data_IF_932824009764
#
_entry.id   IF_932824009764
#
_cell.length_a   1.000
_cell.length_b   1.000
_cell.length_c   1.000
_cell.angle_alpha   90.00
_cell.angle_beta   90.00
_cell.angle_gamma   90.00
#
_symmetry.space_group_name_H-M   'P 1'
#
loop_
_entity.id
_entity.type
_entity.pdbx_description
1 polymer ?
#
# COMPACT_ATOMS: atom_id res chain seq x y z
N UNK A 1 19.99 14.26 18.68
CA UNK A 1 19.43 12.41 18.19
C UNK A 1 18.65 12.95 16.95
N UNK A 2 18.84 11.67 16.11
CA UNK A 2 18.19 11.80 14.57
C UNK A 2 16.66 12.09 15.01
N UNK A 3 16.10 12.77 14.38
CA UNK A 3 14.34 12.65 14.27
C UNK A 3 14.07 11.30 13.85
N UNK A 4 12.54 11.08 14.53
CA UNK A 4 12.18 9.83 14.73
C UNK A 4 10.88 9.71 13.95
N UNK A 5 10.82 8.53 12.61
CA UNK A 5 9.79 8.96 12.13
C UNK A 5 9.10 7.54 11.93
N UNK A 6 8.01 7.03 12.36
CA UNK A 6 6.99 5.99 12.32
C UNK A 6 6.38 6.03 11.38
N UNK A 7 6.52 4.61 10.42
CA UNK A 7 5.56 4.44 9.46
C UNK A 7 4.40 3.59 9.86
N UNK A 8 3.23 3.71 9.61
CA UNK A 8 2.41 2.61 10.38
C UNK A 8 1.06 3.04 8.85
N UNK A 9 0.76 1.20 8.38
CA UNK A 9 0.35 0.97 7.40
C UNK A 9 -0.19 -0.16 7.45
N UNK A 10 -0.85 -1.04 6.54
CA UNK A 10 -0.70 -2.47 5.79
C UNK A 10 0.38 -2.99 5.03
N UNK A 11 -0.09 -4.38 4.47
CA UNK A 11 1.08 -4.92 4.08
C UNK A 11 1.96 -4.03 3.49
N UNK A 12 1.90 -2.88 3.30
CA UNK A 12 2.74 -1.50 2.26
C UNK A 12 3.60 -1.29 3.14
N UNK A 13 3.63 -1.05 4.94
CA UNK A 13 4.63 -1.09 5.84
C UNK A 13 6.32 -0.97 5.64
N UNK A 14 6.10 -2.30 5.14
CA UNK A 14 7.78 -2.90 4.91
C UNK A 14 8.71 -2.11 3.95
N UNK A 15 7.52 -1.71 2.37
CA UNK A 15 8.50 -1.02 1.54
C UNK A 15 7.92 0.71 1.37
N UNK A 16 7.32 0.76 2.44
CA UNK A 16 7.52 2.77 2.58
C UNK A 16 8.07 2.97 3.34
N UNK A 17 9.01 1.72 4.86
CA UNK A 17 9.93 2.04 5.50
C UNK A 17 11.01 2.43 4.73
N UNK A 18 11.14 1.17 4.14
CA UNK A 18 12.90 1.00 3.49
C UNK A 18 12.85 1.85 2.38
N UNK A 19 11.78 1.93 1.48
CA UNK A 19 12.32 3.40 0.72
C UNK A 19 12.44 5.11 1.47
N UNK A 20 11.87 5.19 2.82
CA UNK A 20 11.95 6.57 3.32
C UNK A 20 13.50 6.12 4.08
N UNK A 21 13.77 4.97 4.70
CA UNK A 21 15.01 4.95 5.36
C UNK A 21 16.23 5.17 4.06
N UNK A 22 15.81 4.50 3.01
CA UNK A 22 16.94 5.16 1.83
C UNK A 22 16.87 6.29 1.59
N UNK A 23 16.43 6.68 0.92
CA UNK A 23 15.97 8.20 1.04
C UNK A 23 16.12 9.26 1.80
N UNK A 24 15.76 9.18 3.47
CA UNK A 24 16.38 10.22 4.36
C UNK A 24 17.28 9.07 5.47
N UNK A 25 18.43 8.64 4.98
CA UNK A 25 19.09 7.82 6.15
C UNK A 25 19.99 8.49 7.52
N UNK A 26 19.39 10.29 7.63
CA UNK A 26 19.45 10.78 8.41
C UNK A 26 18.08 11.00 9.66
N UNK A 27 17.24 9.95 9.09
CA UNK A 27 16.23 10.06 10.07
C UNK A 27 16.33 8.35 10.90
N UNK A 28 15.84 8.08 12.22
CA UNK A 28 15.54 7.10 12.66
C UNK A 28 14.08 6.65 12.38
N UNK A 29 13.70 5.76 10.78
CA UNK A 29 12.93 5.14 10.31
C UNK A 29 12.17 4.27 10.91
N UNK A 30 11.42 3.92 11.85
CA UNK A 30 10.69 2.78 12.20
C UNK A 30 9.44 1.90 11.90
N UNK A 31 9.03 1.33 12.50
CA UNK A 31 7.73 0.56 11.45
C UNK A 31 6.60 0.24 12.42
N UNK A 32 5.29 -0.12 12.09
CA UNK A 32 4.44 -0.57 12.64
C UNK A 32 3.47 -1.02 12.13
N UNK A 33 2.60 -2.42 12.23
CA UNK A 33 1.44 -2.55 11.65
C UNK A 33 0.14 -2.36 11.46
N UNK A 34 -0.68 -1.20 10.90
CA UNK A 34 -2.42 -1.05 11.56
C UNK A 34 -2.88 -2.49 11.03
N UNK A 35 -3.37 -3.09 12.37
CA UNK A 35 -4.40 -4.01 12.37
C UNK A 35 -5.84 -4.18 12.91
N UNK A 36 -6.22 -2.54 12.31
CA UNK A 36 -7.86 -2.13 12.79
C UNK A 36 -8.20 -1.62 14.24
N UNK A 37 -6.71 -1.46 15.10
CA UNK A 37 -7.13 -0.66 16.38
C UNK A 37 -5.61 -0.49 17.24
N UNK A 38 -6.20 0.05 18.12
CA UNK A 38 -4.56 0.39 19.32
C UNK A 38 -4.17 -1.09 19.22
N UNK A 39 -2.79 -1.09 19.69
CA UNK A 39 -1.88 -2.00 19.90
C UNK A 39 -1.02 -1.28 21.27
N UNK A 40 -0.70 -1.79 22.29
CA UNK A 40 0.35 -1.32 23.57
C UNK A 40 1.68 -1.05 22.77
N UNK A 41 2.20 -1.58 21.72
CA UNK A 41 3.26 -1.73 20.63
C UNK A 41 2.92 -0.16 20.11
N UNK A 42 2.00 0.01 19.35
CA UNK A 42 1.96 1.45 18.61
C UNK A 42 2.26 2.49 19.47
N UNK A 43 1.37 2.46 20.78
CA UNK A 43 1.09 3.20 21.59
C UNK A 43 2.53 4.01 22.13
N UNK A 44 3.05 2.94 22.54
CA UNK A 44 4.80 3.01 23.07
C UNK A 44 5.66 3.62 21.75
N UNK A 45 5.52 3.35 20.50
CA UNK A 45 6.55 3.57 19.54
C UNK A 45 6.52 5.17 19.29
N UNK A 46 4.73 5.16 19.39
CA UNK A 46 3.99 7.09 19.29
C UNK A 46 4.30 8.29 19.88
N UNK A 47 4.48 7.67 21.17
CA UNK A 47 4.74 8.59 22.47
C UNK A 47 5.92 9.00 22.32
N UNK A 48 7.12 8.38 21.21
CA UNK A 48 8.69 8.88 21.50
C UNK A 48 8.55 9.45 20.06
N UNK A 49 7.80 9.57 19.37
CA UNK A 49 7.88 9.44 17.81
C UNK A 49 7.72 11.27 17.40
N UNK A 50 8.32 11.83 16.50
CA UNK A 50 8.18 13.04 15.77
C UNK A 50 7.63 13.32 14.78
N UNK A 51 7.44 12.20 13.77
CA UNK A 51 6.57 12.06 13.03
C UNK A 51 5.55 11.06 12.45
N UNK A 52 4.49 10.68 12.51
CA UNK A 52 3.65 9.70 12.02
C UNK A 52 3.48 9.54 10.73
N UNK A 53 3.85 9.15 9.64
CA UNK A 53 3.55 8.37 8.08
C UNK A 53 2.62 7.40 7.91
N UNK A 54 1.69 7.66 7.62
CA UNK A 54 -0.22 6.62 7.85
C UNK A 54 -0.68 6.45 6.74
N UNK A 55 -1.34 5.86 6.41
CA UNK A 55 -2.52 5.60 5.45
C UNK A 55 -3.55 4.34 6.46
N UNK A 56 -3.82 4.51 7.96
CA UNK A 56 -4.60 4.52 8.59
C UNK A 56 -5.91 5.43 8.30
N UNK A 57 -7.02 5.53 8.41
CA UNK A 57 -8.03 6.74 8.93
C UNK A 57 -7.99 7.66 9.63
N UNK A 58 -7.89 8.97 8.82
CA UNK A 58 -6.88 10.04 9.91
C UNK A 58 -7.66 9.83 11.14
N UNK A 59 -9.43 9.74 11.69
CA UNK A 59 -9.40 9.66 12.55
C UNK A 59 -9.25 8.75 13.63
N UNK A 60 -8.38 7.39 13.29
CA UNK A 60 -7.58 6.84 14.30
C UNK A 60 -6.32 7.24 14.56
N UNK A 61 -5.51 7.72 13.15
CA UNK A 61 -4.57 8.76 13.70
C UNK A 61 -4.58 9.28 14.62
N UNK A 62 -5.38 10.37 14.70
CA UNK A 62 -5.73 11.66 15.34
C UNK A 62 -5.95 10.69 16.66
N UNK A 63 -6.72 9.99 17.02
CA UNK A 63 -6.81 9.55 18.47
C UNK A 63 -5.90 8.76 18.73
N UNK A 64 -4.93 8.18 17.84
CA UNK A 64 -3.84 7.49 18.43
C UNK A 64 -2.92 8.14 19.31
N UNK A 65 -2.75 9.84 18.02
CA UNK A 65 -1.82 10.81 18.03
C UNK A 65 -1.83 11.55 20.12
N UNK A 66 -3.24 11.64 20.23
CA UNK A 66 -4.13 12.17 21.07
C UNK A 66 -3.98 11.52 22.84
N UNK A 67 -4.41 10.08 22.47
CA UNK A 67 -4.15 8.95 23.74
C UNK A 67 -2.86 8.81 24.00
N UNK A 68 -1.57 9.23 23.03
CA UNK A 68 0.02 8.97 23.69
C UNK A 68 0.43 10.43 24.36
N UNK A 69 -0.33 11.18 23.26
CA UNK A 69 -0.21 12.74 23.89
C UNK A 69 1.63 13.13 22.88
N UNK A 70 1.20 12.27 21.82
CA UNK A 70 2.45 12.20 21.36
C UNK A 70 2.71 13.75 20.38
N UNK A 71 4.21 14.07 20.13
CA UNK A 71 4.77 15.15 19.32
C UNK A 71 4.30 15.49 18.46
N UNK A 72 4.37 13.77 17.42
CA UNK A 72 4.14 13.48 16.07
C UNK A 72 3.35 13.83 15.46
N UNK A 73 3.94 14.99 14.10
CA UNK A 73 3.32 15.49 13.16
C UNK A 73 2.91 14.34 12.35
N UNK A 74 1.26 14.59 11.96
CA UNK A 74 0.75 14.00 11.01
C UNK A 74 1.11 13.96 10.00
N UNK A 75 1.32 12.83 8.73
CA UNK A 75 1.77 12.88 7.03
C UNK A 75 0.61 11.84 6.69
N UNK A 76 -0.43 12.21 6.15
CA UNK A 76 -0.91 10.93 5.56
C UNK A 76 -0.85 10.64 3.90
N UNK A 77 -0.65 9.03 3.92
CA UNK A 77 -0.32 8.70 2.42
C UNK A 77 -1.32 7.87 1.96
N UNK A 78 -1.45 7.40 0.62
CA UNK A 78 -2.56 6.81 0.04
C UNK A 78 -2.08 5.32 0.48
N UNK A 79 -3.18 4.19 0.82
CA UNK A 79 -2.69 3.01 0.60
C UNK A 79 -2.74 3.05 -1.66
N UNK A 80 -1.87 2.12 -1.76
CA UNK A 80 -1.70 1.47 -3.61
C UNK A 80 -2.33 0.62 -3.17
N UNK A 81 -3.99 0.59 -3.79
CA UNK A 81 -4.51 -0.53 -4.20
C UNK A 81 -5.09 -0.62 -5.82
N UNK A 82 -4.55 -0.97 -6.80
CA UNK A 82 -4.72 -0.86 -7.92
C UNK A 82 -5.27 -2.26 -8.64
N UNK A 83 -6.44 -2.84 -8.76
CA UNK A 83 -7.15 -3.86 -9.78
C UNK A 83 -7.19 -3.69 -10.71
N UNK A 84 -6.78 -2.79 -11.36
CA UNK A 84 -7.10 -2.59 -12.80
C UNK A 84 -6.34 -3.91 -13.95
N UNK A 85 -4.58 -4.22 -13.34
CA UNK A 85 -4.33 -5.21 -13.93
C UNK A 85 -4.50 -6.56 -13.41
N UNK A 86 -4.96 -6.76 -12.14
CA UNK A 86 -5.41 -7.64 -11.62
C UNK A 86 -6.97 -8.05 -11.24
N UNK A 87 -7.80 -7.83 -12.21
CA UNK A 87 -9.31 -7.58 -11.93
C UNK A 87 -10.24 -8.77 -11.50
N UNK A 88 -9.21 -10.07 -11.69
CA UNK A 88 -9.38 -11.46 -11.38
C UNK A 88 -9.22 -11.61 -9.89
N UNK A 89 -8.36 -11.09 -9.36
CA UNK A 89 -7.73 -11.40 -8.01
C UNK A 89 -8.94 -11.09 -7.09
N UNK A 90 -9.75 -12.07 -6.12
CA UNK A 90 -10.44 -12.01 -5.20
C UNK A 90 -9.69 -12.51 -3.59
N UNK A 91 -10.31 -11.88 -2.37
CA UNK A 91 -9.86 -12.45 -1.05
C UNK A 91 -11.55 -13.00 -0.64
N UNK A 92 -11.15 -14.45 -0.17
CA UNK A 92 -12.44 -14.72 0.25
C UNK A 92 -12.38 -15.29 1.91
N UNK A 93 -12.93 -14.41 2.64
CA UNK A 93 -13.00 -14.38 3.94
C UNK A 93 -13.62 -15.79 4.78
N UNK A 94 -13.27 -15.86 5.84
CA UNK A 94 -13.82 -17.55 6.26
C UNK A 94 -15.33 -17.25 7.05
N UNK A 95 -15.91 -18.13 7.02
CA UNK A 95 -17.50 -18.12 7.31
C UNK A 95 -17.36 -17.82 9.06
N UNK A 96 -16.02 -18.18 9.65
CA UNK A 96 -15.77 -17.73 11.27
C UNK A 96 -15.75 -16.50 11.27
N UNK A 97 -15.14 -15.19 9.86
CA UNK A 97 -15.42 -13.90 10.23
C UNK A 97 -13.74 -13.96 10.35
N UNK A 98 -12.80 -14.70 11.11
CA UNK A 98 -11.39 -14.31 11.54
C UNK A 98 -11.02 -15.04 10.16
N UNK A 99 -10.20 -14.31 9.30
CA UNK A 99 -9.15 -14.40 8.48
C UNK A 99 -10.10 -14.75 7.41
N UNK A 100 -8.96 -15.11 6.09
CA UNK A 100 -9.01 -15.63 4.75
C UNK A 100 -8.49 -16.70 4.49
N UNK A 101 -9.32 -17.59 3.46
CA UNK A 101 -9.21 -18.64 2.96
C UNK A 101 -7.96 -18.86 2.40
N UNK A 102 -6.83 -19.34 2.51
CA UNK A 102 -5.69 -19.56 2.29
C UNK A 102 -5.06 -20.61 1.38
N UNK A 103 -4.88 -20.03 -0.11
CA UNK A 103 -4.67 -21.18 -0.82
C UNK A 103 -3.15 -21.50 -1.38
N UNK A 104 -2.25 -21.88 -2.36
CA UNK A 104 -0.94 -21.63 -3.02
C UNK A 104 -0.61 -20.19 -3.18
N UNK A 105 -1.15 -19.61 -3.91
CA UNK A 105 -0.99 -17.98 -3.72
C UNK A 105 -1.66 -17.38 -2.53
N UNK A 106 -1.40 -18.22 -1.30
CA UNK A 106 -1.84 -17.21 -0.02
C UNK A 106 -2.99 -17.02 0.12
N UNK A 107 -3.67 -15.66 -0.05
CA UNK A 107 -5.16 -15.51 0.50
C UNK A 107 -5.48 -14.76 -1.20
N UNK A 108 -5.10 -14.79 -2.69
CA UNK A 108 -5.32 -14.21 -3.35
C UNK A 108 -5.57 -15.48 -3.98
N UNK A 109 -6.90 -15.25 -4.43
CA UNK A 109 -7.66 -16.58 -5.55
C UNK A 109 -8.24 -15.57 -6.82
N UNK A 110 -8.65 -16.47 -7.88
CA UNK A 110 -9.08 -16.02 -9.12
C UNK A 110 -10.87 -16.19 -8.42
N UNK A 111 -11.09 -15.10 -9.15
CA UNK A 111 -13.03 -15.49 -9.39
C UNK A 111 -13.41 -16.43 -9.81
N UNK A 112 -12.89 -16.50 -11.50
CA UNK A 112 -13.06 -17.09 -12.14
C UNK A 112 -12.91 -18.77 -11.98
N UNK A 113 -11.62 -18.85 -11.24
CA UNK A 113 -11.51 -20.18 -11.25
C UNK A 113 -12.21 -20.68 -9.79
N UNK A 114 -12.78 -20.56 -9.00
CA UNK A 114 -13.39 -20.28 -7.62
C UNK A 114 -14.86 -20.45 -7.81
N UNK A 115 -15.45 -19.42 -9.12
CA UNK A 115 -17.23 -19.41 -9.82
C UNK A 115 -17.33 -21.20 -10.43
N UNK A 116 -15.97 -21.27 -11.45
CA UNK A 116 -15.66 -22.69 -11.53
C UNK A 116 -16.43 -23.58 -11.32
N UNK A 117 -15.16 -23.59 -10.28
CA UNK A 117 -15.20 -24.92 -9.18
C UNK A 117 -16.72 -24.86 -8.44
N UNK A 118 -17.06 -23.93 -8.19
CA UNK A 118 -18.19 -23.68 -7.23
C UNK A 118 -19.63 -24.48 -8.33
N UNK A 119 -19.22 -24.84 -9.97
CA UNK A 119 -20.32 -25.15 -10.57
C UNK A 119 -19.80 -26.28 -11.39
N UNK A 120 -18.24 -27.10 -10.55
CA UNK A 120 -18.24 -27.97 -10.90
C UNK A 120 -17.42 -28.49 -12.48
N UNK A 121 -17.30 -27.42 -13.27
CA UNK A 121 -17.01 -27.37 -14.25
C UNK A 121 -14.83 -27.59 -14.28
N UNK A 122 -14.96 -28.18 -15.50
CA UNK A 122 -13.47 -29.21 -15.27
C UNK A 122 -12.27 -27.73 -15.55
N UNK A 123 -11.39 -28.35 -15.34
CA UNK A 123 -10.15 -27.41 -15.32
C UNK A 123 -10.19 -27.10 -16.34
N UNK A 124 -10.20 -27.70 -17.91
CA UNK A 124 -9.61 -27.11 -19.13
C UNK A 124 -10.96 -25.85 -19.29
N UNK A 125 -12.02 -26.32 -18.93
CA UNK A 125 -13.07 -25.71 -19.70
C UNK A 125 -13.40 -23.90 -18.88
N UNK A 126 -12.62 -24.32 -17.25
CA UNK A 126 -12.22 -23.03 -16.23
C UNK A 126 -10.52 -22.32 -17.38
N UNK A 127 -10.01 -22.80 -17.20
CA UNK A 127 -8.66 -22.20 -18.42
C UNK A 127 -9.37 -22.00 -19.48
N UNK A 128 -10.11 -22.18 -20.24
CA UNK A 128 -10.55 -21.34 -21.71
C UNK A 128 -11.31 -20.52 -20.70
N UNK A 129 -11.79 -19.67 -19.81
CA UNK A 129 -12.57 -18.87 -19.55
C UNK A 129 -10.95 -17.38 -19.61
N UNK A 130 -9.92 -17.42 -19.37
CA UNK A 130 -8.98 -16.63 -19.58
C UNK A 130 -8.59 -16.08 -21.27
N UNK A 131 -9.76 -15.65 -21.73
CA UNK A 131 -9.59 -15.44 -22.53
C UNK A 131 -10.27 -14.00 -22.89
N UNK A 132 -9.78 -12.59 -23.84
CA UNK A 132 -9.94 -11.69 -23.66
C UNK A 132 -11.62 -11.72 -23.74
N UNK A 133 -12.11 -12.32 -24.63
CA UNK A 133 -13.77 -11.92 -24.98
C UNK A 133 -14.66 -12.41 -23.61
N UNK A 134 -14.11 -13.51 -22.93
CA UNK A 134 -15.16 -13.61 -21.47
C UNK A 134 -14.22 -13.16 -20.55
N UNK A 135 -13.27 -12.37 -20.48
CA UNK A 135 -12.38 -11.71 -19.63
C UNK A 135 -13.91 -10.26 -20.08
N UNK A 136 -13.73 -9.74 -20.82
CA UNK A 136 -14.99 -8.50 -21.21
C UNK A 136 -15.87 -8.68 -21.03
N UNK A 137 -16.36 -10.22 -21.42
CA UNK A 137 -18.06 -10.61 -20.75
C UNK A 137 -18.29 -10.18 -19.27
N UNK A 138 -17.32 -10.61 -18.43
CA UNK A 138 -17.72 -10.59 -17.19
C UNK A 138 -17.35 -8.53 -15.96
N UNK A 139 -17.35 -8.23 -17.26
CA UNK A 139 -16.85 -6.68 -16.61
C UNK A 139 -15.48 -6.15 -16.39
N UNK A 140 -13.94 -7.26 -16.54
CA UNK A 140 -12.71 -6.85 -16.37
C UNK A 140 -12.55 -5.61 -16.98
N UNK A 141 -13.27 -5.27 -18.38
CA UNK A 141 -12.20 -4.23 -19.15
C UNK A 141 -12.90 -3.10 -17.87
N UNK A 142 -14.00 -2.69 -17.16
CA UNK A 142 -14.00 -2.00 -16.56
C UNK A 142 -13.53 -1.75 -15.12
N UNK A 143 -12.95 -2.35 -14.69
CA UNK A 143 -12.32 -2.94 -13.51
C UNK A 143 -10.63 -1.82 -13.51
N UNK A 144 -10.29 -1.55 -14.68
CA UNK A 144 -9.44 -0.60 -14.65
C UNK A 144 -10.14 1.39 -14.68
N UNK A 145 -11.18 1.71 -15.19
CA UNK A 145 -11.68 2.67 -14.93
C UNK A 145 -12.10 2.91 -12.96
N UNK A 146 -12.67 1.48 -12.42
CA UNK A 146 -13.22 1.60 -10.87
C UNK A 146 -11.45 2.01 -10.16
N UNK A 147 -10.58 1.25 -10.63
CA UNK A 147 -9.61 1.27 -9.67
C UNK A 147 -8.49 2.71 -9.80
N UNK A 148 -8.87 3.10 -11.53
CA UNK A 148 -7.81 4.37 -11.91
C UNK A 148 -9.06 5.56 -10.23
N UNK A 149 -9.98 5.66 -10.61
CA UNK A 149 -11.22 6.41 -9.60
C UNK A 149 -10.66 6.34 -8.66
N UNK A 150 -10.36 4.74 -7.73
CA UNK A 150 -10.62 4.44 -6.43
C UNK A 150 -9.10 5.24 -6.07
N UNK A 151 -8.00 5.18 -6.92
CA UNK A 151 -6.65 5.82 -6.61
C UNK A 151 -6.90 7.11 -6.92
N UNK A 152 -7.34 7.55 -7.28
CA UNK A 152 -7.69 9.40 -7.33
C UNK A 152 -8.51 9.61 -5.78
N UNK A 153 -9.50 8.68 -5.99
CA UNK A 153 -10.44 9.19 -4.24
C UNK A 153 -9.27 9.15 -2.94
N UNK A 154 -8.21 7.43 -3.36
CA UNK A 154 -7.09 7.45 -2.09
C UNK A 154 -5.66 8.78 -2.28
N UNK A 155 -6.09 9.39 -3.23
CA UNK A 155 -4.56 10.57 -2.80
C UNK A 155 -5.36 11.95 -2.49
N UNK A 156 -6.82 12.16 -2.97
CA UNK A 156 -6.93 13.25 -2.49
C UNK A 156 -7.13 13.05 -1.21
N UNK A 157 -7.39 12.08 -0.39
CA UNK A 157 -7.69 11.75 1.51
C UNK A 157 -6.50 12.33 1.68
N UNK A 158 -4.92 11.76 0.89
CA UNK A 158 -3.54 12.11 1.28
C UNK A 158 -3.36 13.24 1.38
N UNK A 159 -2.53 13.62 2.30
CA UNK A 159 -1.35 15.25 2.74
C UNK A 159 -0.74 15.59 1.26
N UNK A 160 -0.25 14.53 0.66
CA UNK A 160 0.28 14.79 -0.50
C UNK A 160 -0.32 15.39 -2.00
N UNK A 161 -0.02 16.09 -2.68
CA UNK A 161 -0.51 16.08 -3.75
C UNK A 161 0.26 15.34 -5.14
N UNK A 162 -0.83 14.13 -5.56
CA UNK A 162 -0.12 13.19 -6.48
C UNK A 162 -0.51 12.84 -7.33
N UNK A 163 -1.19 14.02 -7.98
CA UNK A 163 -1.92 14.31 -9.33
C UNK A 163 -1.27 13.62 -10.42
N UNK A 164 0.04 14.31 -10.40
CA UNK A 164 0.53 13.81 -10.96
C UNK A 164 1.69 12.63 -11.48
N UNK A 165 1.82 12.56 -9.99
CA UNK A 165 2.52 11.10 -9.42
C UNK A 165 1.32 9.70 -10.14
N UNK A 166 0.16 9.89 -10.01
CA UNK A 166 -0.78 8.92 -10.46
C UNK A 166 -0.72 8.54 -12.19
N UNK A 167 -0.74 9.53 -12.89
CA UNK A 167 -0.67 9.92 -14.32
C UNK A 167 0.40 9.39 -14.45
N UNK A 168 2.00 9.39 -14.12
CA UNK A 168 3.38 9.40 -14.55
C UNK A 168 3.30 7.50 -14.57
N UNK A 169 2.44 6.74 -12.85
CA UNK A 169 2.81 5.92 -12.61
C UNK A 169 1.96 4.69 -13.50
N UNK A 170 0.73 5.71 -14.19
CA UNK A 170 -0.34 4.61 -15.07
C UNK A 170 0.36 4.71 -16.55
N UNK A 171 1.12 5.77 -16.70
CA UNK A 171 2.12 5.62 -18.18
C UNK A 171 3.66 4.63 -18.61
N UNK A 172 3.72 4.01 -16.93
CA UNK A 172 4.75 2.87 -16.76
C UNK A 172 4.58 1.72 -17.24
N UNK A 173 3.18 1.37 -17.26
CA UNK A 173 2.66 -0.10 -17.45
C UNK A 173 2.18 -0.23 -16.02
N UNK A 174 2.72 -1.58 -15.76
CA UNK A 174 2.48 -2.90 -14.73
C UNK A 174 3.40 -2.08 -13.61
N UNK A 175 2.65 -2.01 -12.70
CA UNK A 175 3.67 -1.27 -11.21
C UNK A 175 2.56 -2.02 -10.27
N UNK A 176 2.03 -3.39 -9.87
CA UNK A 176 1.60 -3.67 -9.34
C UNK A 176 1.87 -5.16 -9.47
N UNK A 177 2.24 -5.86 -7.89
CA UNK A 177 2.64 -7.79 -7.97
C UNK A 177 1.21 -8.20 -7.96
N UNK A 178 0.41 -7.98 -7.29
CA UNK A 178 -0.74 -8.35 -7.00
C UNK A 178 -2.15 -7.14 -6.53
N UNK A 179 -3.32 -6.73 -6.67
CA UNK A 179 -3.92 -5.80 -6.70
C UNK A 179 -4.05 -5.02 -5.46
N UNK A 180 -2.70 -5.49 -4.30
CA UNK A 180 -2.51 -4.36 -2.75
C UNK A 180 -0.89 -4.49 -2.82
N UNK A 181 -0.03 -4.93 -3.60
CA UNK A 181 0.85 -4.85 -3.49
C UNK A 181 1.67 -4.53 -4.50
N UNK A 182 2.68 -2.66 -4.07
CA UNK A 182 2.77 -1.92 -5.01
C UNK A 182 4.23 -2.50 -5.62
N UNK A 183 4.55 -2.55 -6.67
CA UNK A 183 6.21 -2.49 -6.92
C UNK A 183 7.42 -1.47 -6.08
N UNK A 184 8.00 -1.51 -6.19
CA UNK A 184 9.15 -0.92 -4.68
C UNK A 184 8.95 0.23 -5.59
N UNK A 185 9.66 0.46 -7.43
CA UNK A 185 9.18 1.69 -7.95
C UNK A 185 8.52 2.88 -8.12
N UNK A 186 7.50 1.67 -7.81
CA UNK A 186 6.40 2.64 -7.55
C UNK A 186 6.00 3.43 -5.97
N UNK A 187 6.37 3.06 -5.33
CA UNK A 187 6.55 3.32 -3.93
C UNK A 187 7.75 4.51 -3.71
N UNK A 188 8.73 4.46 -4.33
CA UNK A 188 10.00 5.52 -4.34
C UNK A 188 9.32 6.80 -5.03
N UNK A 189 8.82 6.82 -5.91
CA UNK A 189 8.60 7.52 -6.39
C UNK A 189 7.85 8.41 -5.63
N UNK A 190 7.14 8.63 -4.79
CA UNK A 190 6.53 9.21 -3.48
C UNK A 190 7.52 10.35 -3.47
N UNK A 191 8.36 10.96 -4.54
CA UNK A 191 9.08 11.75 -3.93
C UNK A 191 8.47 13.28 -3.47
N UNK A 192 7.46 13.56 -3.73
CA UNK A 192 6.53 13.94 -3.04
C UNK A 192 6.50 14.12 -1.34
N UNK A 193 6.26 13.06 -1.44
CA UNK A 193 6.36 12.36 -0.03
C UNK A 193 7.61 12.85 1.26
N UNK A 194 9.24 12.84 0.54
CA UNK A 194 10.37 13.54 0.67
C UNK A 194 10.27 14.76 0.89
N UNK A 195 9.66 15.81 -0.13
CA UNK A 195 9.58 16.94 0.00
C UNK A 195 8.96 17.63 1.04
N UNK A 196 7.50 16.59 1.55
CA UNK A 196 6.29 17.09 2.13
C UNK A 196 7.13 16.59 3.79
N UNK A 197 8.25 15.32 4.09
CA UNK A 197 8.80 15.17 5.40
C UNK A 197 9.96 16.53 5.43
N UNK A 198 10.28 16.87 4.35
CA UNK A 198 11.59 17.74 4.72
C UNK A 198 10.76 19.34 4.71
N UNK A 199 9.53 19.87 4.64
CA UNK A 199 8.89 20.77 4.70
C UNK A 199 8.59 20.82 5.73
N UNK A 200 7.58 19.92 6.25
CA UNK A 200 7.07 20.21 7.69
C UNK A 200 7.78 19.67 8.76
N UNK A 201 9.01 18.66 8.49
CA UNK A 201 10.51 18.64 9.76
C UNK A 201 11.06 20.38 9.96
N UNK A 202 10.98 20.98 8.76
CA UNK A 202 12.28 22.23 8.34
C UNK A 202 13.71 21.66 8.50
N UNK A 203 13.85 20.61 7.52
CA UNK A 203 14.43 19.61 7.66
C UNK A 203 15.77 20.64 6.92
N UNK A 204 17.15 20.84 6.87
CA UNK A 204 17.80 20.96 5.48
C UNK A 204 18.04 20.12 4.34
N UNK A 205 18.03 20.55 3.02
CA UNK A 205 18.01 19.32 2.34
C UNK A 205 19.66 19.01 2.36
N UNK A 206 19.97 17.58 2.90
CA UNK A 206 21.05 16.90 2.90
C UNK A 206 21.44 16.33 1.08
N UNK A 207 22.00 16.86 0.68
CA UNK A 207 23.17 15.94 -0.42
C UNK A 207 22.80 15.01 -0.30
N UNK A 208 21.56 13.74 -0.57
CA UNK A 208 21.85 12.33 -0.52
C UNK A 208 22.04 11.67 -2.13
N UNK A 209 22.90 11.77 -1.73
CA UNK A 209 23.84 10.38 -3.15
C UNK A 209 22.15 9.50 -3.03
N UNK A 210 21.97 9.58 -4.42
CA UNK A 210 21.21 8.47 -4.72
C UNK A 210 22.07 7.00 -4.47
N UNK A 211 21.38 5.94 -3.57
CA UNK A 211 21.98 4.79 -3.36
C UNK A 211 20.99 4.16 -4.18
N UNK A 212 21.69 3.65 -5.12
CA UNK A 212 20.89 2.79 -5.80
C UNK A 212 19.96 1.27 -4.76
N UNK A 213 18.70 1.73 -4.36
CA UNK A 213 17.75 0.62 -4.28
C UNK A 213 17.80 -0.51 -4.33
N UNK A 214 18.94 -1.49 -3.99
CA UNK A 214 19.15 -3.03 -4.56
C UNK A 214 18.02 -3.65 -4.92
N UNK A 215 17.21 -4.40 -6.25
CA UNK A 215 16.17 -4.81 -6.43
C UNK A 215 16.02 -6.30 -5.50
N UNK A 216 16.57 -6.27 -4.51
CA UNK A 216 16.46 -7.38 -4.32
C UNK A 216 15.60 -7.56 -2.47
N UNK A 217 14.60 -6.80 -2.48
CA UNK A 217 13.81 -6.82 -0.76
C UNK A 217 12.47 -6.86 -1.49
N UNK A 218 12.42 -7.86 -2.15
CA UNK A 218 10.78 -8.52 -2.13
C UNK A 218 11.09 -10.19 -2.50
N UNK A 219 11.36 -10.88 -1.77
CA UNK A 219 11.51 -12.27 -1.38
C UNK A 219 9.75 -12.75 -0.99
N UNK A 220 8.15 -13.21 -1.89
CA UNK A 220 7.83 -13.73 -1.40
C UNK A 220 7.74 -14.43 -0.06
N UNK A 221 7.51 -14.27 1.06
CA UNK A 221 7.24 -15.69 1.89
C UNK A 221 6.66 -16.19 1.62
#
# INVERSE_FOLDING_TARGET
GRRRLLVVSNCQTAGLTAALAAMRPDLDVRRDIWTGGPTPRLDAMLATTDALVTSMPESDARAAIERTASPATLIRVPQINFRGFHPDITHVPLATGDGELLGIARAYHSRLVLWGWRRGATRDRILGWFEPDALGAVGYGEAWNDAVELMRQATAESDLDLGDWLLALLGRGVFMHTDNHPRIDAIVQLEKLRAEIIARFKLTESKVEERPIKKHIVTPV
#
